data_IF_769896500788
#
_entry.id   IF_769896500788
#
_cell.length_a   1.000
_cell.length_b   1.000
_cell.length_c   1.000
_cell.angle_alpha   90.00
_cell.angle_beta   90.00
_cell.angle_gamma   90.00
#
_symmetry.space_group_name_H-M   'P 1'
#
loop_
_entity.id
_entity.type
_entity.pdbx_description
1 polymer ?
#
# COMPACT_ATOMS: atom_id res chain seq x y z
N UNK A 1 10.99 -6.56 -2.75
CA UNK A 1 10.06 -6.65 -1.61
C UNK A 1 9.20 -4.86 -1.93
N UNK A 2 8.33 -4.88 -1.60
CA UNK A 2 8.00 -3.47 -1.33
C UNK A 2 8.16 -2.89 -0.58
N UNK A 3 8.11 -1.33 -0.92
CA UNK A 3 8.72 -0.31 0.28
C UNK A 3 7.37 0.50 0.29
N UNK A 4 7.36 0.40 1.94
CA UNK A 4 6.35 1.11 2.61
C UNK A 4 6.94 3.00 3.04
N UNK A 5 6.24 4.00 2.99
CA UNK A 5 7.14 5.39 3.24
C UNK A 5 5.82 6.08 3.85
N UNK A 6 5.98 6.52 5.05
CA UNK A 6 4.41 8.15 5.48
C UNK A 6 5.22 9.30 5.48
N UNK A 7 4.57 9.93 5.96
CA UNK A 7 4.83 11.29 6.97
C UNK A 7 5.16 10.66 8.23
N UNK A 8 3.65 9.79 8.70
CA UNK A 8 3.81 9.63 10.00
C UNK A 8 4.60 8.62 10.57
N UNK A 9 4.96 8.61 11.52
CA UNK A 9 6.11 7.50 12.03
C UNK A 9 4.94 6.27 11.30
N UNK A 10 5.64 4.92 10.52
CA UNK A 10 4.97 3.38 10.71
C UNK A 10 4.81 2.62 11.95
N UNK A 11 3.79 2.76 11.87
CA UNK A 11 3.64 1.40 13.38
C UNK A 11 3.36 -0.03 12.79
N UNK A 12 4.37 -0.76 13.80
CA UNK A 12 3.81 -2.19 13.47
C UNK A 12 3.12 -2.39 14.54
N UNK A 13 2.08 -3.71 13.92
CA UNK A 13 1.79 -4.28 15.46
C UNK A 13 1.72 -6.00 14.85
N UNK A 14 3.21 -6.61 15.85
CA UNK A 14 3.45 -7.63 15.88
C UNK A 14 2.56 -8.62 16.04
N UNK A 15 1.47 -8.69 16.59
CA UNK A 15 0.36 -9.63 16.93
C UNK A 15 -0.38 -10.17 15.26
N UNK A 16 -0.79 -9.05 15.19
CA UNK A 16 -1.14 -8.92 13.69
C UNK A 16 -0.42 -8.89 12.40
N UNK A 17 0.83 -9.18 12.46
CA UNK A 17 1.98 -8.87 11.41
C UNK A 17 1.60 -7.75 10.33
N UNK A 18 1.68 -6.60 10.72
CA UNK A 18 1.31 -5.60 9.51
C UNK A 18 2.08 -4.28 10.06
N UNK A 19 2.27 -3.27 9.27
CA UNK A 19 2.61 -2.23 9.10
C UNK A 19 1.56 -1.32 8.58
N UNK A 20 1.27 0.31 9.45
CA UNK A 20 0.28 0.73 9.62
C UNK A 20 1.13 2.43 8.76
N UNK A 21 0.96 2.82 8.08
CA UNK A 21 1.86 4.27 7.40
C UNK A 21 0.49 5.17 7.47
N UNK A 22 0.91 6.32 7.77
CA UNK A 22 -0.42 7.33 7.23
C UNK A 22 0.39 8.85 7.41
N UNK A 23 -0.99 9.40 6.65
CA UNK A 23 -0.22 11.11 6.48
C UNK A 23 0.60 11.09 5.24
N UNK A 24 -0.24 10.79 4.03
CA UNK A 24 0.35 10.72 2.21
C UNK A 24 1.61 9.10 2.04
N UNK A 25 0.75 8.28 2.67
CA UNK A 25 1.27 7.05 2.72
C UNK A 25 1.47 6.19 1.19
N UNK A 26 2.76 5.97 1.25
CA UNK A 26 2.97 5.35 -0.13
C UNK A 26 3.66 4.07 -0.22
N UNK A 27 3.19 2.98 -0.84
CA UNK A 27 3.63 1.77 -1.35
C UNK A 27 4.02 1.48 -2.75
N UNK A 28 5.68 1.62 -2.89
CA UNK A 28 5.92 1.30 -3.76
C UNK A 28 6.29 0.00 -4.89
N UNK A 29 6.03 -0.94 -5.39
CA UNK A 29 5.91 -2.07 -5.89
C UNK A 29 5.59 -2.87 -7.09
N UNK A 30 7.15 -3.45 -7.57
CA UNK A 30 6.79 -3.72 -9.20
C UNK A 30 6.27 -2.65 -10.61
N UNK A 31 6.84 -1.53 -10.33
CA UNK A 31 6.76 -0.75 -11.08
C UNK A 31 5.59 -0.29 -10.63
N UNK A 32 4.48 0.06 -9.75
CA UNK A 32 3.60 0.28 -9.32
C UNK A 32 3.68 0.83 -8.38
N UNK A 33 2.51 2.06 -8.05
CA UNK A 33 2.93 3.18 -7.02
C UNK A 33 1.15 3.39 -6.09
N UNK A 34 1.36 2.88 -5.35
CA UNK A 34 -0.11 2.96 -4.18
C UNK A 34 0.44 4.37 -3.75
N UNK A 35 -0.63 5.18 -3.47
CA UNK A 35 -0.49 6.33 -2.83
C UNK A 35 -2.13 6.45 -1.75
N UNK A 36 -2.16 6.81 -0.59
CA UNK A 36 -3.57 7.03 0.14
C UNK A 36 -3.47 8.01 0.97
N UNK A 37 -3.92 8.34 2.06
CA UNK A 37 -3.96 8.87 3.41
C UNK A 37 -3.27 7.53 4.93
N UNK A 38 -4.39 6.50 4.06
CA UNK A 38 -3.40 5.60 4.96
C UNK A 38 -3.47 4.33 4.13
N UNK A 39 -2.67 3.48 4.64
CA UNK A 39 -1.83 2.02 4.21
C UNK A 39 -1.77 1.24 4.95
N UNK A 40 -2.17 0.02 5.48
CA UNK A 40 -2.09 -1.07 6.12
C UNK A 40 -1.73 -2.33 5.75
N UNK A 41 -0.25 -2.59 5.45
CA UNK A 41 0.01 -3.85 4.85
C UNK A 41 0.50 -5.21 5.48
N UNK A 42 -0.54 -6.26 5.33
CA UNK A 42 -0.18 -7.17 5.73
C UNK A 42 0.65 -8.08 5.05
N UNK A 43 2.07 -8.22 5.72
CA UNK A 43 3.23 -8.69 5.66
C UNK A 43 3.06 -10.41 5.35
N UNK A 44 2.06 -11.45 6.34
CA UNK A 44 1.71 -12.45 5.57
C UNK A 44 0.96 -12.68 4.45
N UNK A 45 0.23 -11.78 3.94
CA UNK A 45 -0.68 -12.04 2.61
C UNK A 45 0.27 -10.88 1.65
N UNK A 46 0.79 -10.77 1.72
CA UNK A 46 1.48 -9.60 0.74
C UNK A 46 0.44 -8.79 0.29
N UNK A 47 -0.53 -8.38 1.18
CA UNK A 47 -2.08 -7.36 0.76
C UNK A 47 -1.68 -5.92 1.49
N UNK A 48 -1.93 -4.99 0.55
CA UNK A 48 -2.39 -3.89 1.20
C UNK A 48 -3.50 -3.18 1.00
N UNK A 49 -3.98 -3.02 1.91
CA UNK A 49 -5.37 -1.59 2.17
C UNK A 49 -5.37 -0.57 2.19
N UNK A 50 -5.69 -0.06 1.47
CA UNK A 50 -5.66 2.21 1.13
C UNK A 50 -6.35 2.75 1.57
N UNK A 51 -7.23 3.61 2.04
CA UNK A 51 -7.60 4.43 2.49
C UNK A 51 -7.37 5.57 2.75
N UNK A 52 -8.64 6.47 1.83
CA UNK A 52 -8.31 7.87 1.48
C UNK A 52 -8.04 8.15 0.64
N UNK A 53 -8.43 8.87 -0.54
CA UNK A 53 -7.54 9.75 -1.87
C UNK A 53 -6.33 9.06 -2.36
N UNK A 54 -7.36 7.37 -2.72
CA UNK A 54 -6.24 6.45 -3.29
C UNK A 54 -5.91 6.75 -4.54
N UNK A 55 -4.69 6.59 -4.95
CA UNK A 55 -4.23 7.25 -6.28
C UNK A 55 -3.17 5.58 -6.72
N UNK A 56 -3.11 4.86 -8.02
CA UNK A 56 -2.61 3.81 -8.59
C UNK A 56 -1.83 4.23 -9.47
N UNK A 57 -0.33 4.38 -9.31
CA UNK A 57 -0.45 4.20 -10.61
C UNK A 57 0.75 3.45 -11.59
N UNK A 58 0.41 3.15 -12.37
CA UNK A 58 0.87 2.02 -12.81
C UNK A 58 1.42 2.12 -14.80
N UNK A 59 2.34 1.53 -15.15
CA UNK A 59 2.72 2.15 -17.15
C UNK A 59 1.95 2.73 -17.26
N UNK A 60 1.49 4.48 -17.18
CA UNK A 60 0.64 5.10 -17.93
C UNK A 60 -0.77 4.97 -17.50
N UNK A 61 -1.18 4.05 -16.77
CA UNK A 61 -2.33 3.98 -15.88
C UNK A 61 -2.56 4.82 -14.34
N UNK A 62 -3.37 5.54 -14.59
CA UNK A 62 -3.98 6.00 -13.14
C UNK A 62 -5.53 5.68 -12.46
N UNK A 63 -5.50 4.72 -11.64
CA UNK A 63 -6.28 4.51 -10.99
C UNK A 63 -6.65 5.59 -9.49
N UNK A 64 -8.01 6.03 -9.71
CA UNK A 64 -8.26 6.82 -8.41
C UNK A 64 -9.89 5.96 -7.49
N UNK A 65 -9.19 6.13 -6.52
CA UNK A 65 -10.30 5.27 -5.78
C UNK A 65 -10.59 6.05 -4.17
N UNK A 66 -11.71 5.59 -3.13
CA UNK A 66 -12.08 5.93 -2.27
C UNK A 66 -11.27 5.05 -1.01
N UNK A 67 -11.14 3.80 -1.35
CA UNK A 67 -10.91 2.66 -0.77
C UNK A 67 -10.21 1.87 -2.30
N UNK A 68 -9.12 1.19 -1.75
CA UNK A 68 -8.51 0.07 -2.75
C UNK A 68 -7.65 -1.05 -1.72
N UNK A 69 -7.77 -2.87 -2.79
CA UNK A 69 -6.84 -3.40 -1.83
C UNK A 69 -5.92 -3.94 -3.25
N UNK A 70 -4.68 -3.97 -2.80
CA UNK A 70 -3.91 -4.09 -4.07
C UNK A 70 -2.57 -5.57 -3.17
N UNK A 71 -3.02 -6.59 -4.20
CA UNK A 71 -2.08 -7.64 -4.02
C UNK A 71 -0.79 -7.30 -4.44
N UNK A 72 0.21 -8.21 -3.56
CA UNK A 72 1.71 -7.97 -3.74
C UNK A 72 2.69 -9.04 -4.05
N UNK A 73 1.65 -10.11 -3.56
CA UNK A 73 2.40 -12.08 -4.33
C UNK A 73 2.20 -12.05 -5.67
N UNK A 74 0.45 -11.30 -6.35
CA UNK A 74 0.30 -11.88 -7.91
C UNK A 74 1.11 -11.26 -8.64
N UNK A 75 2.40 -11.61 -9.22
CA UNK A 75 2.80 -11.91 -10.47
C UNK A 75 2.19 -12.93 -11.07
N UNK A 76 0.84 -12.31 -11.46
CA UNK A 76 -0.25 -13.48 -12.48
C UNK A 76 0.65 -12.94 -14.33
N UNK A 77 1.47 -14.01 -14.22
CA UNK A 77 2.29 -14.23 -15.76
C UNK A 77 1.29 -14.63 -16.83
#
# INVERSE_FOLDING_TARGET
MPELSSIEPIEFDEEAQRLVARGDARLDFDGTRLQADRITYYQEFGLADADGNVQINREGYRLLAERATYDTQESIF
#
